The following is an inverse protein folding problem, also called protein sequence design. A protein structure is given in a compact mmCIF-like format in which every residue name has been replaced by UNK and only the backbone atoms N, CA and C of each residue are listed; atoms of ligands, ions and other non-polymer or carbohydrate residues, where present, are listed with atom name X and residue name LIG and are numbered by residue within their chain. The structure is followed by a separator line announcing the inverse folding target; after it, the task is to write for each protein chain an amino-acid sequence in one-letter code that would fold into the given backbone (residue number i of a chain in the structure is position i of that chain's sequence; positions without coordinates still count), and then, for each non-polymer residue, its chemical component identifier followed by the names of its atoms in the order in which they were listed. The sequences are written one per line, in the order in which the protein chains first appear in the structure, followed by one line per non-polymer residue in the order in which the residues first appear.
data_IF_433430734209
#
_entry.id   IF_433430734209
#
_cell.length_a   1.000
_cell.length_b   1.000
_cell.length_c   1.000
_cell.angle_alpha   90.00
_cell.angle_beta   90.00
_cell.angle_gamma   90.00
#
_symmetry.space_group_name_H-M   'P 1'
#
loop_
_entity.id
_entity.type
_entity.pdbx_description
1 polymer ?
#
# COMPACT_ATOMS: atom_id res chain seq x y z
N UNK A 1 2.94 47.42 -7.73
CA UNK A 1 2.71 46.33 -6.36
C UNK A 1 1.67 45.91 -6.54
N UNK A 2 2.66 44.32 -7.30
CA UNK A 2 1.14 43.73 -7.03
C UNK A 2 1.30 42.32 -6.14
N UNK A 3 0.69 42.41 -5.32
CA UNK A 3 0.31 41.88 -3.80
C UNK A 3 -0.26 40.25 -4.49
N UNK A 4 0.05 39.06 -5.20
CA UNK A 4 -0.03 37.79 -5.31
C UNK A 4 -0.34 37.32 -4.09
N UNK A 5 -1.74 36.90 -3.74
CA UNK A 5 -2.21 36.36 -2.75
C UNK A 5 -2.35 34.71 -2.64
N UNK A 6 -1.29 34.41 -2.60
CA UNK A 6 -1.37 32.68 -3.68
C UNK A 6 -2.39 31.49 -2.24
N UNK A 7 -3.15 31.89 -2.35
CA UNK A 7 -3.68 30.42 -1.68
C UNK A 7 -4.60 29.18 -2.06
N UNK A 8 -3.43 28.66 -1.63
CA UNK A 8 -3.22 26.85 -2.37
C UNK A 8 -4.52 26.50 -1.77
N UNK A 9 -5.69 26.39 -2.50
CA UNK A 9 -6.90 25.71 -1.77
C UNK A 9 -6.57 23.49 -2.20
N UNK A 10 -6.00 23.02 -1.02
CA UNK A 10 -6.13 21.60 -1.27
C UNK A 10 -7.47 21.02 -1.24
N UNK A 11 -8.41 20.66 -2.06
CA UNK A 11 -9.76 19.98 -2.05
C UNK A 11 -8.94 18.41 -1.58
N UNK A 12 -8.97 17.83 -0.43
CA UNK A 12 -8.41 16.43 -0.30
C UNK A 12 -9.40 15.45 -0.70
N UNK A 13 -9.46 14.59 -1.73
CA UNK A 13 -9.71 13.89 -1.71
C UNK A 13 -8.71 12.49 -1.70
N UNK A 14 -8.22 11.57 -0.62
CA UNK A 14 -7.54 11.04 -0.76
C UNK A 14 -8.19 10.07 -2.62
N UNK A 15 -6.78 9.59 -3.17
CA UNK A 15 -7.31 8.58 -4.33
C UNK A 15 -7.48 8.89 -5.48
N UNK A 16 -7.89 10.33 -5.93
CA UNK A 16 -7.68 10.60 -7.31
C UNK A 16 -6.82 11.58 -7.63
N UNK A 17 -6.03 11.65 -8.97
CA UNK A 17 -5.41 12.48 -9.35
C UNK A 17 -5.42 13.65 -8.69
N UNK A 18 -4.63 14.33 -8.30
CA UNK A 18 -4.33 15.88 -7.72
C UNK A 18 -4.85 16.98 -9.30
N UNK A 19 -5.67 17.64 -9.04
CA UNK A 19 -5.83 18.49 -10.03
C UNK A 19 -5.63 19.93 -9.30
N UNK A 20 -3.95 20.41 -9.47
CA UNK A 20 -4.03 21.95 -9.17
C UNK A 20 -4.75 23.06 -9.99
N UNK A 21 -5.35 23.42 -10.12
CA UNK A 21 -6.07 24.72 -10.75
C UNK A 21 -4.95 26.47 -10.13
N UNK A 22 -4.71 27.54 -11.17
CA UNK A 22 -4.52 28.37 -10.80
C UNK A 22 -4.74 29.31 -11.55
N UNK A 23 -5.45 30.03 -11.26
CA UNK A 23 -6.85 31.47 -11.87
C UNK A 23 -5.48 32.61 -11.55
N UNK A 24 -5.74 32.94 -13.07
CA UNK A 24 -5.23 34.92 -12.74
C UNK A 24 -6.11 35.39 -13.04
N UNK A 25 -6.51 36.39 -12.47
CA UNK A 25 -7.27 37.68 -12.56
C UNK A 25 -6.86 38.76 -12.85
N UNK A 26 -7.05 39.57 -13.89
CA UNK A 26 -7.42 40.77 -13.78
C UNK A 26 -7.92 42.14 -13.52
N UNK A 27 -7.77 43.48 -13.30
CA UNK A 27 -8.33 44.41 -12.72
C UNK A 27 -9.55 44.50 -13.93
N UNK A 28 -9.33 43.70 -14.68
CA UNK A 28 -10.38 43.90 -15.95
C UNK A 28 -11.80 42.38 -15.27
N UNK A 29 -11.60 41.87 -14.19
CA UNK A 29 -11.76 40.14 -14.03
C UNK A 29 -11.99 39.14 -15.23
N UNK A 30 -10.95 39.82 -16.41
CA UNK A 30 -10.87 38.25 -17.00
C UNK A 30 -9.97 37.13 -16.12
N UNK A 31 -10.83 36.13 -16.41
CA UNK A 31 -9.76 34.77 -15.94
C UNK A 31 -9.54 34.22 -16.66
N UNK A 32 -8.10 33.75 -16.30
CA UNK A 32 -7.04 32.43 -17.60
C UNK A 32 -6.75 31.41 -16.39
N UNK A 33 -6.93 30.19 -16.36
CA UNK A 33 -6.96 29.11 -15.85
C UNK A 33 -6.09 28.30 -16.49
N UNK A 34 -4.85 27.60 -15.36
CA UNK A 34 -3.93 26.45 -15.49
C UNK A 34 -4.30 25.32 -14.95
N UNK A 35 -4.71 24.56 -15.37
CA UNK A 35 -4.63 23.07 -14.79
C UNK A 35 -3.72 22.32 -15.22
N UNK A 36 -3.14 21.38 -13.72
CA UNK A 36 -1.94 20.23 -13.47
C UNK A 36 -2.69 19.38 -13.36
N UNK A 37 -2.30 18.11 -13.93
CA UNK A 37 -2.70 16.97 -13.63
C UNK A 37 -1.82 16.25 -13.00
N UNK A 38 -1.43 15.57 -11.56
CA UNK A 38 -0.68 15.24 -11.03
C UNK A 38 -0.73 13.78 -10.64
N UNK A 39 -1.11 13.11 -11.28
CA UNK A 39 -1.19 11.58 -11.24
C UNK A 39 0.32 10.64 -10.69
N UNK A 40 -0.65 10.06 -8.92
CA UNK A 40 0.76 9.31 -8.46
C UNK A 40 0.40 8.03 -9.12
N UNK A 41 1.37 6.98 -8.73
CA UNK A 41 1.87 5.38 -9.16
C UNK A 41 0.62 5.25 -8.14
N UNK A 42 -0.27 3.94 -8.44
CA UNK A 42 -1.01 2.94 -7.87
C UNK A 42 -0.13 3.04 -6.13
N UNK A 43 -0.86 2.71 -5.63
CA UNK A 43 -0.50 2.71 -4.18
C UNK A 43 0.52 1.15 -3.97
N UNK A 44 1.37 1.06 -3.54
CA UNK A 44 1.50 -0.26 -2.69
C UNK A 44 0.87 -0.71 -2.61
N UNK A 45 0.26 -1.97 -2.61
CA UNK A 45 -0.93 -2.91 -2.29
C UNK A 45 -0.71 -4.23 -2.07
N UNK A 46 -0.02 -5.07 -0.96
CA UNK A 46 0.33 -6.10 -0.84
C UNK A 46 -0.69 -6.61 0.28
N UNK A 47 -1.60 -8.08 -0.54
CA UNK A 47 -2.59 -8.90 -0.16
C UNK A 47 -1.67 -9.81 0.30
N UNK A 48 -1.74 -10.83 1.57
CA UNK A 48 -1.05 -11.60 1.88
C UNK A 48 -2.61 -12.86 2.01
N UNK A 49 -2.04 -14.03 1.78
CA UNK A 49 -2.76 -15.38 2.28
C UNK A 49 -1.71 -15.82 3.14
N UNK A 50 -2.82 -16.88 4.05
CA UNK A 50 -2.28 -17.66 4.33
C UNK A 50 -3.08 -18.99 4.52
N UNK A 51 -2.48 -20.49 4.80
CA UNK A 51 -3.17 -21.52 4.93
C UNK A 51 -2.71 -22.02 6.69
N UNK A 52 -3.67 -22.61 7.41
CA UNK A 52 -3.79 -23.11 8.80
C UNK A 52 -2.66 -24.50 8.55
N UNK A 53 -2.04 -23.93 9.92
CA UNK A 53 -1.76 -25.70 9.66
C UNK A 53 -2.67 -26.74 10.16
N UNK A 54 -2.45 -27.83 9.64
CA UNK A 54 -3.67 -28.43 10.00
C UNK A 54 -3.40 -29.59 11.18
N UNK A 55 -2.66 -29.33 11.75
CA UNK A 55 -1.92 -29.99 13.30
C UNK A 55 -1.17 -29.58 13.91
N UNK A 56 -1.62 -29.78 15.45
CA UNK A 56 -0.98 -28.98 16.45
C UNK A 56 0.65 -29.34 16.50
N UNK A 57 2.11 -28.81 16.39
CA UNK A 57 2.83 -29.58 15.54
C UNK A 57 3.31 -29.52 14.47
N UNK A 58 2.14 -29.36 13.31
CA UNK A 58 2.57 -29.42 11.76
C UNK A 58 3.32 -28.43 11.61
N UNK A 59 3.75 -29.15 10.43
CA UNK A 59 4.77 -27.96 9.58
C UNK A 59 4.20 -27.70 8.14
N UNK A 60 2.95 -27.73 7.87
CA UNK A 60 2.57 -27.92 6.58
C UNK A 60 1.91 -26.18 6.14
N UNK A 61 2.06 -25.40 7.39
CA UNK A 61 1.28 -24.38 7.37
C UNK A 61 2.25 -23.58 5.94
N UNK A 62 1.51 -22.75 5.12
CA UNK A 62 1.72 -22.04 4.13
C UNK A 62 1.08 -20.56 4.04
N UNK A 63 2.24 -19.59 4.00
CA UNK A 63 1.78 -18.34 3.36
C UNK A 63 2.41 -17.81 2.14
N UNK A 64 1.83 -16.68 1.72
CA UNK A 64 1.80 -15.98 0.33
C UNK A 64 1.47 -14.66 0.08
N UNK A 65 1.64 -14.09 -0.81
CA UNK A 65 2.12 -12.56 -0.86
C UNK A 65 1.94 -12.42 -2.62
N UNK A 66 0.88 -11.67 -2.82
CA UNK A 66 0.63 -10.85 -3.63
C UNK A 66 0.52 -9.30 -3.89
N UNK A 67 1.76 -8.71 -4.70
CA UNK A 67 1.25 -7.09 -4.60
C UNK A 67 0.65 -6.60 -6.09
N UNK A 68 0.22 -5.96 -5.42
CA UNK A 68 -0.98 -4.96 -6.49
C UNK A 68 -0.10 -3.46 -6.54
N UNK A 69 -0.42 -2.86 -7.46
CA UNK A 69 0.53 -1.26 -7.46
C UNK A 69 1.89 -0.86 -7.11
N UNK A 70 2.45 0.02 -6.79
CA UNK A 70 3.87 0.19 -6.87
C UNK A 70 4.72 -0.09 -7.98
N UNK A 71 6.29 0.31 -7.86
CA UNK A 71 6.88 0.03 -9.17
C UNK A 71 7.32 -1.47 -9.03
N UNK A 72 7.60 -1.86 -10.17
CA UNK A 72 8.08 -3.25 -10.71
C UNK A 72 9.92 -3.55 -10.12
N UNK A 73 10.08 -4.83 -9.69
CA UNK A 73 10.74 -4.50 -8.41
C UNK A 73 10.35 -4.83 -6.89
N UNK A 74 9.56 -5.61 -6.66
CA UNK A 74 9.48 -6.17 -5.13
C UNK A 74 10.57 -6.70 -4.43
N UNK A 75 10.81 -6.42 -3.01
CA UNK A 75 11.76 -7.21 -2.65
C UNK A 75 10.68 -7.70 -1.05
N UNK A 76 10.95 -8.63 -0.78
CA UNK A 76 10.33 -9.39 0.28
C UNK A 76 11.50 -9.24 1.59
N UNK A 77 10.43 -9.36 3.21
CA UNK A 77 11.27 -9.57 3.73
C UNK A 77 10.23 -10.36 4.73
N UNK A 78 10.20 -11.10 5.33
CA UNK A 78 9.92 -12.29 6.22
C UNK A 78 10.46 -12.11 7.42
N UNK A 79 9.67 -12.23 8.77
CA UNK A 79 10.15 -12.21 9.78
C UNK A 79 11.33 -13.42 10.05
N UNK A 80 10.78 -14.55 9.53
CA UNK A 80 11.64 -15.76 9.35
C UNK A 80 13.77 -15.34 8.38
N UNK A 81 13.56 -13.96 7.84
CA UNK A 81 14.91 -13.81 7.04
C UNK A 81 14.61 -14.16 5.20
N UNK A 82 13.57 -15.19 5.21
CA UNK A 82 13.32 -15.52 3.86
C UNK A 82 13.03 -13.91 3.09
N UNK A 83 13.19 -14.34 1.43
CA UNK A 83 12.96 -12.95 0.90
C UNK A 83 12.04 -13.67 -0.58
N UNK A 84 11.66 -14.80 -0.29
CA UNK A 84 10.42 -15.24 -1.27
C UNK A 84 9.30 -14.63 -0.87
N UNK A 85 7.93 -14.31 -2.62
CA UNK A 85 6.72 -14.11 -2.56
C UNK A 85 5.99 -15.28 -1.31
N UNK A 86 5.99 -16.18 -1.66
CA UNK A 86 5.72 -17.61 -0.63
C UNK A 86 6.63 -18.69 0.26
N UNK A 87 5.94 -18.66 1.08
CA UNK A 87 6.75 -19.45 2.25
C UNK A 87 5.69 -20.92 2.28
N UNK A 88 6.39 -21.92 2.94
CA UNK A 88 5.62 -23.29 3.35
C UNK A 88 6.55 -23.48 3.99
N UNK A 89 6.32 -24.77 4.71
CA UNK A 89 6.95 -25.57 5.93
C UNK A 89 6.56 -24.72 7.09
N UNK A 90 5.65 -23.70 7.78
CA UNK A 90 5.63 -23.13 8.91
C UNK A 90 4.56 -23.79 10.37
N UNK A 91 4.94 -23.52 11.01
CA UNK A 91 4.36 -23.88 12.07
C UNK A 91 3.70 -22.95 12.55
N UNK A 92 2.70 -23.35 13.60
CA UNK A 92 1.89 -22.07 14.01
C UNK A 92 2.47 -20.81 14.88
N UNK A 93 2.27 -19.71 14.30
CA UNK A 93 3.19 -18.63 14.87
C UNK A 93 2.79 -17.37 13.60
N UNK A 94 2.81 -16.25 14.25
CA UNK A 94 2.55 -14.95 13.26
C UNK A 94 4.24 -14.82 12.29
N UNK A 95 3.58 -14.77 11.36
CA UNK A 95 4.39 -14.59 10.48
C UNK A 95 4.38 -13.00 9.69
N UNK A 96 5.10 -11.98 9.64
CA UNK A 96 5.25 -10.50 9.26
C UNK A 96 6.08 -10.37 8.15
N UNK A 97 5.44 -9.93 6.98
CA UNK A 97 6.21 -9.42 5.95
C UNK A 97 5.98 -8.03 5.15
N UNK A 98 7.47 -7.78 5.15
CA UNK A 98 7.34 -5.98 4.70
C UNK A 98 7.86 -6.38 2.96
N UNK A 99 7.15 -5.54 2.46
CA UNK A 99 6.97 -5.60 0.75
C UNK A 99 8.00 -4.17 0.78
N UNK A 100 9.17 -3.86 -0.15
CA UNK A 100 9.37 -2.69 -0.97
C UNK A 100 9.39 -2.55 -2.16
N UNK A 101 9.15 -1.43 -2.73
CA UNK A 101 8.68 -1.43 -4.15
C UNK A 101 10.34 -0.78 -4.99
N UNK A 102 10.43 -0.78 -6.17
CA UNK A 102 11.58 -0.18 -6.67
C UNK A 102 11.82 1.12 -6.20
N UNK A 103 11.32 2.15 -5.49
CA UNK A 103 11.20 3.53 -5.26
C UNK A 103 11.20 3.76 -3.57
N UNK A 104 11.27 2.36 -3.15
CA UNK A 104 11.52 2.23 -1.49
C UNK A 104 10.30 2.99 -0.99
N UNK A 105 9.42 2.66 -2.02
CA UNK A 105 7.86 2.57 -0.70
C UNK A 105 7.76 0.88 -0.25
N UNK A 106 7.50 1.21 1.28
CA UNK A 106 7.33 0.09 2.06
C UNK A 106 6.14 0.09 2.42
N UNK A 107 5.41 -1.44 1.88
CA UNK A 107 3.87 -1.51 2.85
C UNK A 107 3.86 -2.91 3.22
N UNK A 108 3.48 -2.89 4.82
CA UNK A 108 3.16 -4.37 5.01
C UNK A 108 2.22 -4.80 4.89
N UNK A 109 2.36 -5.76 4.79
CA UNK A 109 0.76 -6.81 5.13
C UNK A 109 0.23 -6.38 6.37
N UNK A 110 -1.20 -6.13 6.96
CA UNK A 110 -1.27 -6.06 8.21
C UNK A 110 -1.21 -7.58 9.06
N UNK A 111 -0.52 -6.96 10.29
CA UNK A 111 0.04 -7.85 11.51
C UNK A 111 -1.26 -8.87 11.70
N UNK A 112 -1.63 -9.97 10.78
CA UNK A 112 -2.70 -11.30 11.05
C UNK A 112 -2.53 -11.04 12.70
N UNK A 113 -3.22 -10.78 13.30
CA UNK A 113 -3.36 -11.56 14.88
C UNK A 113 -4.11 -12.81 14.47
N UNK A 114 -3.16 -13.81 14.38
CA UNK A 114 -3.34 -15.12 14.40
C UNK A 114 -3.66 -15.81 15.75
N UNK A 115 -5.03 -15.44 16.10
CA UNK A 115 -5.78 -16.19 16.81
C UNK A 115 -6.05 -17.78 16.09
N UNK A 116 -5.89 -18.63 16.70
CA UNK A 116 -6.11 -20.21 16.19
C UNK A 116 -8.26 -19.72 15.66
N UNK A 117 -7.92 -19.49 14.38
CA UNK A 117 -9.70 -19.45 14.33
C UNK A 117 -10.35 -21.14 14.04
N UNK A 118 -10.68 -21.18 15.77
CA UNK A 118 -11.00 -22.83 16.38
C UNK A 118 -12.90 -22.69 15.32
N UNK A 119 -12.77 -22.99 14.26
CA UNK A 119 -13.76 -23.79 13.16
C UNK A 119 -13.30 -25.05 12.82
N UNK A 120 -13.59 -26.27 13.75
CA UNK A 120 -14.53 -27.15 13.87
C UNK A 120 -14.57 -26.75 15.39
N UNK A 121 -16.14 -26.39 15.38
CA UNK A 121 -17.09 -26.22 16.85
C UNK A 121 -17.69 -28.19 16.32
N UNK A 122 -17.34 -28.67 17.41
CA UNK A 122 -18.32 -29.94 17.89
C UNK A 122 -19.49 -28.94 18.53
#
# INVERSE_FOLDING_TARGET
MYGQTERLRKTVAAWLPVHYSVTATDAGNCQDMLSVDISEPTALAPVCDATDVTSTGGTDGTASVSVSGGTPSYTYLWSTGATTASLSGLTAGTYNVTVTDANGCTSNCGSYSWRANFAISL
#
